data_IF_396808929641
#
_entry.id   IF_396808929641
#
_cell.length_a   1.000
_cell.length_b   1.000
_cell.length_c   1.000
_cell.angle_alpha   90.00
_cell.angle_beta   90.00
_cell.angle_gamma   90.00
#
_symmetry.space_group_name_H-M   'P 1'
#
loop_
_entity.id
_entity.type
_entity.pdbx_description
1 polymer ?
#
# COMPACT_ATOMS: atom_id res chain seq x y z
N UNK A 1 6.45 7.21 30.88
CA UNK A 1 7.20 6.90 29.26
C UNK A 1 5.52 6.52 28.20
N UNK A 2 5.28 7.76 27.65
CA UNK A 2 4.04 7.83 26.90
C UNK A 2 4.71 6.61 26.09
N UNK A 3 3.57 5.60 25.54
CA UNK A 3 3.89 4.63 24.31
C UNK A 3 2.95 5.55 23.55
N UNK A 4 3.95 5.99 22.43
CA UNK A 4 2.98 6.31 20.58
C UNK A 4 2.89 5.09 20.35
N UNK A 5 1.47 4.79 21.21
CA UNK A 5 0.53 3.41 20.22
C UNK A 5 0.57 4.59 18.22
N UNK A 6 1.62 4.03 17.50
CA UNK A 6 1.38 4.79 16.28
C UNK A 6 0.03 4.09 15.60
N UNK A 7 -1.02 5.39 15.30
CA UNK A 7 -2.26 5.22 15.21
C UNK A 7 -2.44 4.43 13.45
N UNK A 8 -1.16 4.30 12.96
CA UNK A 8 -1.18 4.02 11.34
C UNK A 8 -0.42 2.70 11.34
N UNK A 9 -1.83 1.51 11.31
CA UNK A 9 -1.29 0.41 10.54
C UNK A 9 -1.08 0.22 9.62
N UNK A 10 0.44 -0.06 9.28
CA UNK A 10 1.27 0.25 7.69
C UNK A 10 1.28 -1.42 7.32
N UNK A 11 0.43 -1.25 5.82
CA UNK A 11 1.01 -2.83 5.20
C UNK A 11 1.39 -2.46 3.89
N UNK A 12 2.38 -3.53 3.61
CA UNK A 12 3.20 -3.25 2.21
C UNK A 12 2.23 -3.84 0.67
N UNK A 13 1.91 -3.18 -0.26
CA UNK A 13 1.64 -3.25 -1.08
C UNK A 13 2.54 -4.32 -2.18
N UNK A 14 2.13 -5.15 -2.56
CA UNK A 14 3.13 -6.11 -3.52
C UNK A 14 2.50 -6.01 -5.23
N UNK A 15 3.45 -6.15 -5.89
CA UNK A 15 3.07 -5.92 -7.54
C UNK A 15 2.68 -7.60 -7.94
N UNK A 16 1.36 -8.18 -7.95
CA UNK A 16 0.59 -8.83 -8.31
C UNK A 16 1.29 -9.75 -9.34
N UNK A 17 1.62 -8.90 -9.85
CA UNK A 17 3.08 -9.92 -11.28
C UNK A 17 4.07 -10.63 -11.07
N UNK A 18 4.92 -9.65 -10.08
CA UNK A 18 6.12 -10.52 -9.35
C UNK A 18 6.62 -10.27 -8.25
N UNK A 19 5.79 -10.25 -7.00
CA UNK A 19 5.46 -10.35 -5.53
C UNK A 19 6.63 -9.39 -5.24
N UNK A 20 7.32 -8.18 -6.12
CA UNK A 20 7.94 -6.80 -5.38
C UNK A 20 7.32 -6.29 -4.51
N UNK A 21 7.76 -5.95 -3.59
CA UNK A 21 6.74 -4.64 -2.87
C UNK A 21 7.00 -3.53 -3.22
N UNK A 22 5.76 -2.63 -3.86
CA UNK A 22 5.77 -1.62 -4.48
C UNK A 22 6.23 -0.19 -3.56
N UNK A 23 5.16 -0.38 -2.10
CA UNK A 23 4.58 1.33 -1.43
C UNK A 23 4.32 0.50 -0.09
N UNK A 24 4.46 1.29 0.61
CA UNK A 24 4.37 1.00 2.10
C UNK A 24 2.69 2.15 2.13
N UNK A 25 1.97 1.71 2.52
CA UNK A 25 0.45 2.50 2.66
C UNK A 25 -0.43 2.00 4.24
N UNK A 26 -0.67 3.47 4.17
CA UNK A 26 -1.44 2.76 6.05
C UNK A 26 -3.16 2.50 5.73
N UNK A 27 -3.08 1.28 6.57
CA UNK A 27 -4.48 0.70 6.03
C UNK A 27 -5.62 1.26 6.62
N UNK A 28 -5.91 1.72 7.22
CA UNK A 28 -6.57 2.69 7.80
C UNK A 28 -7.63 3.63 6.64
N UNK A 29 -6.30 3.87 5.57
CA UNK A 29 -6.71 5.10 4.66
C UNK A 29 -7.26 4.45 3.52
N UNK A 30 -8.37 5.41 2.81
CA UNK A 30 -8.74 4.79 2.05
C UNK A 30 -8.12 5.51 0.65
N UNK A 31 -7.51 4.54 -0.38
CA UNK A 31 -6.90 5.06 -1.87
C UNK A 31 -7.40 4.17 -2.81
N UNK A 32 -7.74 5.30 -3.90
CA UNK A 32 -8.23 4.80 -5.00
C UNK A 32 -7.67 5.89 -6.09
N UNK A 33 -6.64 5.19 -7.54
CA UNK A 33 -6.88 6.02 -8.70
C UNK A 33 -5.04 6.63 -8.09
N UNK A 34 -4.69 5.54 -7.93
CA UNK A 34 -2.92 5.65 -7.60
C UNK A 34 -2.52 4.44 -8.73
N UNK A 35 -1.64 4.98 -9.40
CA UNK A 35 -1.06 4.29 -10.45
C UNK A 35 0.55 4.32 -10.25
N UNK A 36 0.79 2.89 -9.93
CA UNK A 36 2.25 2.84 -9.90
C UNK A 36 3.18 2.00 -10.80
N UNK A 37 3.89 1.96 -11.49
CA UNK A 37 4.86 1.43 -12.88
C UNK A 37 5.86 0.57 -11.38
N UNK A 38 5.45 -1.01 -12.06
CA UNK A 38 6.28 -1.67 -11.03
C UNK A 38 7.82 -1.67 -11.42
N UNK A 39 9.10 -1.66 -10.93
CA UNK A 39 9.89 -1.08 -11.45
C UNK A 39 11.09 -2.73 -11.12
N UNK A 40 10.36 -3.38 -11.22
CA UNK A 40 11.14 -5.03 -11.77
C UNK A 40 10.47 -5.50 -13.09
N UNK A 41 9.43 -5.64 -12.97
CA UNK A 41 8.46 -6.02 -14.11
C UNK A 41 7.71 -5.38 -15.01
N UNK A 42 7.70 -3.62 -14.98
CA UNK A 42 7.38 -2.64 -15.79
C UNK A 42 5.90 -3.10 -16.20
N UNK A 43 4.95 -3.74 -15.27
CA UNK A 43 3.54 -3.18 -15.56
C UNK A 43 3.29 -2.36 -14.65
N UNK A 44 1.79 -1.44 -15.13
CA UNK A 44 1.55 -0.42 -14.21
C UNK A 44 0.31 -1.23 -13.35
N UNK A 45 0.15 -0.74 -12.24
CA UNK A 45 -0.65 -1.63 -11.22
C UNK A 45 -1.31 -0.43 -10.48
N UNK A 46 -2.72 -0.41 -9.96
CA UNK A 46 -3.43 0.17 -9.56
C UNK A 46 -3.36 -0.11 -7.84
N UNK A 47 -3.02 1.01 -7.45
CA UNK A 47 -3.53 0.59 -5.27
C UNK A 47 -4.30 1.34 -5.38
N UNK A 48 -5.05 -0.43 -4.57
CA UNK A 48 -6.52 0.27 -4.21
C UNK A 48 -6.14 -0.19 -2.47
N UNK A 49 -6.66 0.64 -1.95
CA UNK A 49 -7.38 0.25 -0.33
C UNK A 49 -8.51 0.84 -0.19
N UNK A 50 -9.84 -0.26 0.48
CA UNK A 50 -11.00 0.21 0.88
C UNK A 50 -10.63 -0.16 2.61
N UNK A 51 -11.98 0.73 3.33
CA UNK A 51 -11.54 0.80 4.46
C UNK A 51 -13.50 0.35 4.52
N UNK A 52 -13.83 -0.76 5.00
CA UNK A 52 -14.59 -1.38 5.67
C UNK A 52 -15.10 -0.67 7.03
N UNK A 53 -15.65 0.39 6.98
CA UNK A 53 -16.07 1.26 8.25
C UNK A 53 -17.31 0.06 8.33
#
# INVERSE_FOLDING_TARGET
MKNLQMPFSRKWVTCPHCGKRLAMIDKNSKIEKVYIKCTRCKNEIEIKNKINN
#
